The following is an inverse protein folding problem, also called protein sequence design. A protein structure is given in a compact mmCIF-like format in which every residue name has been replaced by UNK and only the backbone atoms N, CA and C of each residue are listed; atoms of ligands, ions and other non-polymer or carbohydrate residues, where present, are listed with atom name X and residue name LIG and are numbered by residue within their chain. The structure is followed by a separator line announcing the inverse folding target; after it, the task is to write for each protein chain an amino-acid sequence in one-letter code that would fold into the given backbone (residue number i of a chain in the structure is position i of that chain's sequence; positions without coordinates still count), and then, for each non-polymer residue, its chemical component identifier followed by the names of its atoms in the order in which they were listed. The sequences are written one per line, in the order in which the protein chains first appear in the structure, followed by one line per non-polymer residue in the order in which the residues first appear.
data_IF_413614745452
#
_entry.id   IF_413614745452
#
_cell.length_a   1.000
_cell.length_b   1.000
_cell.length_c   1.000
_cell.angle_alpha   90.00
_cell.angle_beta   90.00
_cell.angle_gamma   90.00
#
_symmetry.space_group_name_H-M   'P 1'
#
loop_
_entity.id
_entity.type
_entity.pdbx_description
1 polymer ?
#
# COMPACT_ATOMS: atom_id res chain seq x y z
N UNK A 1 -1.35 37.93 68.86
CA UNK A 1 -1.40 36.88 68.16
C UNK A 1 -1.50 36.89 67.19
N UNK A 2 -0.45 35.37 66.72
CA UNK A 2 -0.13 34.77 65.50
C UNK A 2 0.09 33.24 65.54
N UNK A 3 -2.01 33.29 65.25
CA UNK A 3 -1.92 31.54 65.08
C UNK A 3 -1.14 31.06 64.15
N UNK A 4 0.06 30.58 64.02
CA UNK A 4 0.82 29.47 62.78
C UNK A 4 -0.05 28.34 62.45
N UNK A 5 0.16 29.10 60.95
CA UNK A 5 -0.79 28.74 59.66
C UNK A 5 -0.41 26.96 59.26
N UNK A 6 0.07 26.34 60.36
CA UNK A 6 1.38 25.35 60.30
C UNK A 6 0.37 23.98 59.38
N UNK A 7 -0.74 23.52 59.84
CA UNK A 7 -1.56 22.60 59.15
C UNK A 7 -2.35 23.17 57.87
N UNK A 8 -2.55 24.55 57.46
CA UNK A 8 -2.70 24.34 55.86
C UNK A 8 -1.39 24.57 54.98
N UNK A 9 0.02 24.18 55.66
CA UNK A 9 1.11 24.25 54.76
C UNK A 9 1.16 22.72 54.02
N UNK A 10 1.01 21.97 55.40
CA UNK A 10 1.44 20.38 54.84
C UNK A 10 0.16 19.74 54.00
N UNK A 11 -1.48 20.27 54.35
CA UNK A 11 -2.15 20.56 53.31
C UNK A 11 -1.74 20.75 51.96
N UNK A 12 -1.44 21.41 51.64
CA UNK A 12 -0.75 22.13 50.47
C UNK A 12 -0.21 21.40 49.34
N UNK A 13 1.06 21.03 50.19
CA UNK A 13 1.96 19.97 49.86
C UNK A 13 1.52 19.08 49.10
N UNK A 14 0.57 17.71 50.21
CA UNK A 14 -0.05 16.67 49.71
C UNK A 14 -0.82 16.52 48.32
N UNK A 15 -1.32 17.61 48.02
CA UNK A 15 -2.23 17.99 47.02
C UNK A 15 -1.42 18.39 45.66
N UNK A 16 -0.40 18.97 45.32
CA UNK A 16 0.60 18.57 44.85
C UNK A 16 0.96 17.76 43.85
N UNK A 17 1.06 16.61 45.07
CA UNK A 17 1.65 15.15 45.02
C UNK A 17 0.92 14.54 44.14
N UNK A 18 -0.32 14.89 44.40
CA UNK A 18 -1.51 13.67 43.38
C UNK A 18 -2.14 14.40 42.20
N UNK A 19 -1.32 15.22 42.09
CA UNK A 19 -1.79 16.55 40.89
C UNK A 19 -1.13 15.97 39.65
N UNK A 20 0.79 15.81 40.54
CA UNK A 20 1.46 15.70 39.26
C UNK A 20 1.35 14.74 38.35
N UNK A 21 0.73 13.24 38.31
CA UNK A 21 0.62 12.67 37.61
C UNK A 21 -0.05 12.64 36.45
N UNK A 22 -1.13 13.60 36.76
CA UNK A 22 -2.61 13.96 36.16
C UNK A 22 -2.21 15.16 34.94
N UNK A 23 -0.81 15.90 35.35
CA UNK A 23 -0.41 16.99 34.47
C UNK A 23 1.08 16.17 33.18
N UNK A 24 1.38 15.03 33.98
CA UNK A 24 2.41 14.22 33.16
C UNK A 24 1.24 13.45 31.67
N UNK A 25 0.16 13.39 32.20
CA UNK A 25 -0.63 12.92 30.79
C UNK A 25 -0.72 13.48 29.73
N UNK A 26 -0.72 15.33 30.07
CA UNK A 26 -0.86 16.17 28.99
C UNK A 26 0.91 16.70 28.23
N UNK A 27 1.99 15.51 28.56
CA UNK A 27 3.20 15.93 28.07
C UNK A 27 3.55 15.18 26.42
N UNK A 28 2.84 13.93 26.47
CA UNK A 28 2.89 13.67 25.23
C UNK A 28 1.93 13.98 24.18
N UNK A 29 2.25 15.22 23.44
CA UNK A 29 1.45 15.47 22.54
C UNK A 29 1.34 14.38 21.55
N UNK A 30 -0.19 14.08 21.14
CA UNK A 30 -0.47 13.20 20.38
C UNK A 30 0.19 13.30 18.83
N UNK A 31 0.35 14.70 18.39
CA UNK A 31 1.14 15.41 17.07
C UNK A 31 2.28 14.61 16.84
N UNK A 32 3.35 14.37 18.76
CA UNK A 32 4.67 14.57 17.68
C UNK A 32 4.91 13.18 17.44
N UNK A 33 4.00 11.89 17.68
CA UNK A 33 4.40 10.80 17.01
C UNK A 33 4.17 10.87 15.44
N UNK A 34 5.56 10.15 14.58
CA UNK A 34 5.26 9.99 13.59
C UNK A 34 3.97 9.10 13.21
N UNK A 35 2.92 9.62 12.85
CA UNK A 35 1.31 9.64 11.67
C UNK A 35 1.95 9.36 10.30
N UNK A 36 1.85 8.21 9.51
CA UNK A 36 2.21 8.19 8.19
C UNK A 36 0.77 7.60 8.02
N UNK A 37 0.16 8.57 6.89
CA UNK A 37 -0.88 8.73 6.38
C UNK A 37 -0.58 8.00 4.62
N UNK A 38 0.22 6.56 4.78
CA UNK A 38 0.82 6.51 3.30
C UNK A 38 -0.10 5.04 3.56
N UNK A 39 -0.11 4.12 2.11
CA UNK A 39 -0.20 2.93 1.96
C UNK A 39 0.87 1.84 2.12
N UNK A 40 1.98 2.36 2.66
CA UNK A 40 3.14 1.73 2.90
C UNK A 40 3.64 2.02 4.80
N UNK A 41 4.70 0.91 4.54
CA UNK A 41 5.50 1.08 5.72
C UNK A 41 6.43 1.82 5.54
N UNK A 42 6.94 1.90 6.93
CA UNK A 42 8.45 3.30 6.95
C UNK A 42 9.17 3.00 8.20
N UNK A 43 10.12 2.51 8.21
CA UNK A 43 11.19 2.46 9.14
C UNK A 43 12.47 3.82 9.23
N UNK A 44 12.23 4.43 9.98
CA UNK A 44 13.59 5.71 10.34
C UNK A 44 14.33 5.14 11.59
N UNK A 45 14.56 4.01 11.88
CA UNK A 45 15.75 3.92 13.33
C UNK A 45 17.09 3.85 12.70
N UNK A 46 17.29 3.74 11.63
CA UNK A 46 18.57 3.39 10.73
C UNK A 46 19.20 4.83 10.52
N UNK A 47 20.69 4.79 9.94
CA UNK A 47 21.34 5.64 9.18
C UNK A 47 20.40 6.29 7.72
N UNK A 48 20.05 4.99 6.92
CA UNK A 48 18.99 5.60 5.84
C UNK A 48 17.69 4.73 6.24
N UNK A 49 16.96 5.57 6.26
CA UNK A 49 15.38 5.93 6.66
C UNK A 49 14.98 4.92 5.03
N UNK A 50 14.03 3.87 5.39
CA UNK A 50 12.86 3.16 4.23
C UNK A 50 11.22 3.89 4.47
N UNK A 51 11.19 4.47 3.37
CA UNK A 51 9.85 5.21 3.78
C UNK A 51 8.85 5.03 2.45
N UNK A 52 7.77 4.59 3.12
CA UNK A 52 6.41 4.24 2.54
C UNK A 52 6.89 2.88 1.23
N UNK A 53 7.88 2.20 2.01
CA UNK A 53 7.88 0.25 1.05
C UNK A 53 6.63 -0.35 1.08
N UNK A 54 6.28 -0.61 -0.89
CA UNK A 54 4.93 -1.48 -0.79
C UNK A 54 5.09 -1.98 -1.68
N UNK A 55 4.66 -3.71 -1.92
CA UNK A 55 4.67 -4.22 -2.50
C UNK A 55 3.79 -3.87 -3.72
N UNK A 56 4.11 -3.40 -4.95
CA UNK A 56 2.74 -3.66 -5.94
C UNK A 56 2.92 -5.34 -7.06
N UNK A 57 1.77 -5.47 -7.07
CA UNK A 57 1.43 -6.49 -7.25
C UNK A 57 -0.04 -6.48 -7.77
N UNK A 58 -0.04 -7.81 -9.48
CA UNK A 58 -1.20 -7.70 -9.75
C UNK A 58 -1.94 -9.37 -9.34
N UNK A 59 -3.12 -8.93 -9.26
CA UNK A 59 -4.27 -10.60 -8.80
C UNK A 59 -3.75 -11.71 -9.51
N UNK A 60 -4.12 -11.32 -10.89
CA UNK A 60 -3.48 -12.80 -12.02
C UNK A 60 -1.93 -13.49 -11.67
N UNK A 61 -1.18 -12.34 -10.84
CA UNK A 61 0.24 -13.16 -10.47
C UNK A 61 0.41 -13.10 -9.17
N UNK A 62 0.24 -14.41 -8.33
CA UNK A 62 0.40 -14.00 -7.15
C UNK A 62 1.60 -14.39 -6.91
N UNK A 63 2.41 -13.89 -5.70
CA UNK A 63 3.45 -14.38 -5.48
C UNK A 63 4.54 -13.49 -6.49
N UNK A 64 4.17 -12.88 -7.31
CA UNK A 64 5.26 -11.51 -7.99
C UNK A 64 4.73 -10.12 -7.83
N UNK A 65 5.59 -8.86 -7.36
CA UNK A 65 5.05 -7.89 -7.91
C UNK A 65 6.50 -7.01 -7.56
N UNK A 66 6.61 -5.86 -7.65
CA UNK A 66 7.23 -4.41 -7.96
C UNK A 66 7.80 -3.69 -6.50
N UNK A 67 8.83 -4.11 -5.64
CA UNK A 67 8.54 -3.01 -4.64
C UNK A 67 9.33 -1.92 -4.63
N UNK A 68 7.91 -0.57 -4.70
CA UNK A 68 8.43 0.37 -4.34
C UNK A 68 8.83 0.97 -2.91
N UNK A 69 9.75 2.14 -3.20
CA UNK A 69 10.28 2.56 -1.77
C UNK A 69 10.74 3.93 -2.08
N UNK A 70 11.18 4.79 -1.33
CA UNK A 70 12.13 5.67 -0.87
C UNK A 70 12.75 5.08 0.17
N UNK A 71 14.20 5.96 -0.04
CA UNK A 71 15.02 5.31 0.57
C UNK A 71 15.81 6.90 0.57
N UNK A 72 16.30 7.21 2.02
CA UNK A 72 16.71 8.46 2.38
C UNK A 72 17.93 8.61 3.06
N UNK A 73 19.45 8.80 2.62
CA UNK A 73 20.21 8.62 3.39
C UNK A 73 20.54 10.41 4.45
N UNK A 74 20.27 9.64 5.53
CA UNK A 74 20.33 10.95 6.38
C UNK A 74 21.83 11.76 7.05
N UNK A 75 22.65 10.62 6.31
CA UNK A 75 24.42 11.27 6.50
C UNK A 75 24.20 12.57 5.65
N UNK A 76 25.00 13.73 6.24
CA UNK A 76 25.16 14.76 6.10
C UNK A 76 26.84 15.15 6.13
N UNK A 77 27.31 15.06 5.02
CA UNK A 77 28.63 15.69 4.88
C UNK A 77 28.87 17.32 5.00
N UNK A 78 30.23 17.90 5.94
CA UNK A 78 30.23 19.40 5.53
C UNK A 78 30.45 20.19 4.35
N UNK A 79 29.76 21.08 4.14
CA UNK A 79 30.41 21.97 2.77
C UNK A 79 31.78 21.80 2.73
N UNK A 80 31.89 21.55 1.46
CA UNK A 80 33.62 21.57 1.03
C UNK A 80 34.17 20.30 1.35
N UNK A 81 34.07 19.28 2.03
CA UNK A 81 34.75 17.68 2.28
C UNK A 81 34.33 17.12 0.96
N UNK A 82 35.90 16.53 1.07
CA UNK A 82 35.89 15.20 -0.09
C UNK A 82 35.70 14.12 0.48
N UNK A 83 34.46 14.05 1.44
CA UNK A 83 34.31 12.61 2.44
C UNK A 83 32.93 12.26 1.17
N UNK A 84 33.25 10.71 1.19
CA UNK A 84 32.11 10.28 0.28
C UNK A 84 31.27 9.57 1.38
N UNK A 85 30.27 9.87 1.75
CA UNK A 85 29.05 9.57 2.71
C UNK A 85 28.02 8.71 1.88
N UNK A 86 28.28 8.44 0.63
CA UNK A 86 27.16 8.29 -0.07
C UNK A 86 26.85 6.33 0.30
N UNK A 87 25.54 5.87 0.74
CA UNK A 87 25.53 5.10 0.90
C UNK A 87 24.66 4.21 -0.22
N UNK A 88 25.04 2.42 -0.11
CA UNK A 88 24.51 1.83 -1.26
C UNK A 88 23.52 0.79 -0.83
N UNK A 89 21.79 0.71 -1.55
CA UNK A 89 21.57 -0.54 -0.98
C UNK A 89 21.63 -2.22 -2.27
N UNK A 90 22.22 -2.79 -1.11
CA UNK A 90 23.06 -4.08 -2.14
C UNK A 90 22.03 -5.45 -2.00
N UNK A 91 21.23 -5.40 -1.13
CA UNK A 91 20.25 -6.63 -1.55
C UNK A 91 18.99 -6.60 -0.80
N UNK A 92 18.18 -7.33 -1.17
CA UNK A 92 16.37 -6.85 -0.92
C UNK A 92 16.28 -8.58 -0.53
N UNK A 93 16.03 -8.87 0.66
CA UNK A 93 15.60 -10.74 1.77
C UNK A 93 14.61 -10.59 2.43
N UNK A 94 14.19 -11.24 3.05
CA UNK A 94 13.06 -11.83 4.06
C UNK A 94 12.31 -13.24 3.46
N UNK A 95 11.11 -12.79 3.83
CA UNK A 95 10.16 -13.75 2.74
C UNK A 95 9.97 -13.14 1.33
N UNK A 96 11.07 -12.22 0.82
CA UNK A 96 10.64 -12.42 -0.56
C UNK A 96 12.09 -12.27 -0.97
N UNK A 97 12.37 -13.04 -2.51
CA UNK A 97 13.83 -12.48 -3.00
C UNK A 97 13.39 -11.20 -4.12
N UNK A 98 14.22 -10.96 -4.00
CA UNK A 98 14.35 -9.52 -4.95
C UNK A 98 15.68 -9.24 -5.63
N UNK A 99 15.77 -8.90 -6.76
CA UNK A 99 17.32 -8.73 -7.68
C UNK A 99 17.92 -7.72 -7.57
N UNK A 100 18.81 -6.68 -6.56
CA UNK A 100 19.34 -5.99 -6.28
C UNK A 100 20.51 -6.00 -7.47
N UNK A 101 20.21 -6.03 -9.05
CA UNK A 101 20.93 -6.51 -10.09
C UNK A 101 22.58 -5.37 -10.05
N UNK A 102 22.27 -4.35 -9.40
CA UNK A 102 23.61 -3.22 -9.30
C UNK A 102 23.35 -2.32 -7.89
N UNK A 103 24.36 -2.36 -6.86
CA UNK A 103 24.20 -1.50 -6.00
C UNK A 103 23.41 -0.22 -6.27
N UNK A 104 22.29 -0.02 -5.69
CA UNK A 104 21.76 1.59 -5.92
C UNK A 104 22.31 2.32 -4.67
N UNK A 105 22.84 3.84 -5.31
CA UNK A 105 23.59 4.31 -4.21
C UNK A 105 22.50 5.63 -3.76
N UNK A 106 23.00 5.78 -2.93
CA UNK A 106 21.84 6.89 -2.02
C UNK A 106 22.59 7.82 -1.68
N UNK A 107 23.06 8.75 -2.46
CA UNK A 107 23.67 10.26 -1.94
C UNK A 107 23.37 10.63 -0.53
N UNK A 108 24.62 10.68 0.13
CA UNK A 108 24.61 11.63 1.35
C UNK A 108 23.53 13.04 1.69
N UNK A 109 22.40 12.83 2.64
CA UNK A 109 21.94 13.80 2.39
C UNK A 109 20.92 14.12 1.86
N UNK A 110 20.31 13.24 1.12
CA UNK A 110 19.40 13.13 -0.52
C UNK A 110 18.98 11.87 -0.24
N UNK A 111 17.50 11.57 -1.42
CA UNK A 111 16.56 9.99 -1.38
C UNK A 111 16.50 9.28 -2.66
N UNK A 112 16.61 8.36 -2.97
CA UNK A 112 16.50 7.27 -3.92
C UNK A 112 15.28 7.08 -3.92
N UNK A 113 14.14 7.41 -5.20
CA UNK A 113 13.02 6.87 -5.37
C UNK A 113 13.09 5.75 -5.89
N UNK A 114 12.95 4.53 -5.87
CA UNK A 114 12.76 3.19 -6.20
C UNK A 114 11.57 3.02 -6.55
N UNK A 115 11.03 2.93 -8.28
CA UNK A 115 9.73 2.64 -8.60
C UNK A 115 9.71 3.35 -10.21
N UNK A 116 8.53 2.37 -10.79
CA UNK A 116 8.33 2.87 -12.07
C UNK A 116 7.45 4.08 -12.16
N UNK A 117 8.56 5.59 -13.16
CA UNK A 117 8.03 7.02 -13.44
C UNK A 117 6.81 6.59 -14.02
N UNK A 118 5.50 7.49 -13.16
CA UNK A 118 4.25 7.50 -13.39
C UNK A 118 3.67 9.11 -13.69
N UNK A 119 2.73 9.46 -13.78
CA UNK A 119 2.55 10.89 -13.49
C UNK A 119 2.59 11.41 -11.59
N UNK A 120 1.87 10.26 -11.14
CA UNK A 120 1.85 10.56 -9.89
C UNK A 120 2.96 9.90 -8.63
N UNK A 121 3.62 9.28 -9.66
CA UNK A 121 4.92 9.04 -8.67
C UNK A 121 6.07 9.10 -9.22
N UNK A 122 7.15 10.08 -9.42
CA UNK A 122 8.77 9.85 -9.82
C UNK A 122 9.29 9.15 -9.26
N UNK A 123 10.03 8.41 -10.34
CA UNK A 123 11.31 7.83 -9.95
C UNK A 123 12.57 8.49 -10.22
N UNK A 124 13.78 7.86 -9.54
CA UNK A 124 14.88 8.26 -9.66
C UNK A 124 15.53 6.43 -10.08
N UNK A 125 14.99 5.94 -9.61
CA UNK A 125 15.68 4.39 -10.12
C UNK A 125 14.73 3.74 -10.53
N UNK A 126 14.74 2.38 -11.12
CA UNK A 126 13.58 1.60 -11.23
C UNK A 126 13.23 0.75 -9.96
N UNK A 127 11.81 0.48 -9.91
CA UNK A 127 10.93 -0.02 -8.49
C UNK A 127 12.26 -1.75 -8.46
N UNK A 128 12.33 -2.57 -7.74
CA UNK A 128 12.70 -4.02 -7.29
C UNK A 128 12.02 -5.12 -7.79
N UNK A 129 12.03 -5.81 -8.75
CA UNK A 129 11.08 -7.19 -8.97
C UNK A 129 11.53 -7.93 -7.93
N UNK A 130 10.67 -8.34 -7.34
CA UNK A 130 10.31 -9.41 -6.17
C UNK A 130 9.50 -10.69 -6.50
N UNK A 131 9.99 -11.44 -6.01
CA UNK A 131 9.14 -13.03 -6.13
C UNK A 131 8.99 -13.35 -4.51
N UNK A 132 7.69 -14.30 -4.20
CA UNK A 132 7.57 -14.75 -2.82
C UNK A 132 6.32 -15.31 -2.70
N UNK A 133 6.22 -16.03 -1.14
CA UNK A 133 4.94 -16.39 -1.12
C UNK A 133 3.84 -15.59 -0.48
N UNK A 134 3.42 -14.84 -1.75
CA UNK A 134 2.37 -13.61 -0.77
C UNK A 134 1.02 -13.04 -1.72
N UNK A 135 0.09 -12.44 -1.32
CA UNK A 135 -1.05 -12.27 -2.08
C UNK A 135 -1.49 -11.05 -1.52
N UNK A 136 -2.17 -10.37 -2.51
CA UNK A 136 -2.67 -9.29 -2.14
C UNK A 136 -3.14 -8.76 -1.03
N UNK A 137 -3.04 -7.85 -0.04
CA UNK A 137 -3.42 -7.53 1.42
C UNK A 137 -2.36 -8.10 2.76
N UNK A 138 -1.57 -9.06 2.20
CA UNK A 138 -0.49 -9.57 2.70
C UNK A 138 0.40 -8.37 3.40
N UNK A 139 0.72 -8.77 4.41
CA UNK A 139 2.16 -7.97 4.99
C UNK A 139 3.24 -8.63 5.19
N UNK A 140 4.72 -8.66 4.54
CA UNK A 140 5.65 -9.42 4.08
C UNK A 140 6.73 -9.10 4.96
N UNK A 141 7.99 -9.90 5.63
CA UNK A 141 8.82 -9.36 6.42
C UNK A 141 9.68 -9.14 4.64
N UNK A 142 10.56 -8.03 4.88
CA UNK A 142 11.37 -7.54 3.75
C UNK A 142 12.98 -6.56 4.44
N UNK A 143 14.06 -7.46 4.45
CA UNK A 143 14.96 -6.98 4.68
C UNK A 143 16.13 -6.24 3.65
N UNK A 144 15.94 -4.93 3.96
CA UNK A 144 16.89 -4.05 3.24
C UNK A 144 18.40 -4.51 3.69
N UNK A 145 19.36 -4.72 3.07
CA UNK A 145 20.60 -4.89 3.51
C UNK A 145 21.38 -3.40 2.37
N UNK A 146 21.71 -2.58 3.35
CA UNK A 146 23.12 -1.53 2.89
C UNK A 146 24.80 -1.98 3.07
N UNK A 147 25.39 -1.25 2.02
CA UNK A 147 26.81 -1.12 2.15
C UNK A 147 27.10 -1.06 3.36
N UNK A 148 26.81 -0.19 4.29
CA UNK A 148 27.37 1.01 5.38
C UNK A 148 26.13 1.22 6.61
N UNK A 149 25.32 1.38 5.92
CA UNK A 149 24.05 0.96 7.23
C UNK A 149 23.92 -0.21 7.81
N UNK A 150 23.01 -0.34 9.03
CA UNK A 150 22.73 -1.56 9.58
C UNK A 150 22.09 -2.03 8.53
N UNK A 151 21.52 -3.03 8.09
CA UNK A 151 20.46 -4.11 7.48
C UNK A 151 18.93 -3.77 8.69
N UNK A 152 18.06 -3.18 7.82
CA UNK A 152 16.64 -2.64 8.09
C UNK A 152 15.77 -4.18 8.08
N UNK A 153 14.73 -4.82 8.77
CA UNK A 153 14.08 -5.38 8.48
C UNK A 153 12.18 -5.04 9.44
N UNK A 154 11.29 -5.21 8.21
CA UNK A 154 9.85 -4.19 9.00
C UNK A 154 9.06 -5.50 8.09
N UNK A 155 7.14 -4.90 8.10
CA UNK A 155 6.69 -5.89 7.44
C UNK A 155 6.11 -4.97 6.23
N UNK A 156 6.19 -5.05 5.01
CA UNK A 156 5.98 -3.98 3.57
C UNK A 156 4.65 -5.14 3.51
N UNK A 157 3.67 -4.05 3.16
CA UNK A 157 2.19 -4.48 2.73
C UNK A 157 2.52 -4.66 0.96
N UNK A 158 1.38 -5.97 0.71
CA UNK A 158 1.17 -6.25 -0.83
C UNK A 158 -0.24 -5.70 -0.90
N UNK A 159 0.62 -4.55 -2.15
CA UNK A 159 -1.00 -3.89 -2.18
C UNK A 159 -1.05 -3.95 -3.85
N UNK A 160 -2.85 -3.69 -4.62
CA UNK A 160 -2.83 -4.06 -5.80
C UNK A 160 -2.12 -2.93 -7.00
N UNK A 161 -1.43 -3.45 -8.13
CA UNK A 161 -1.65 -2.51 -9.46
C UNK A 161 -2.77 -1.87 -10.09
N UNK A 162 -3.89 -1.14 -9.44
CA UNK A 162 -5.42 -1.11 -9.27
C UNK A 162 -4.98 -0.06 -10.16
N UNK A 163 -5.76 0.11 -12.05
CA UNK A 163 -6.35 1.41 -12.78
C UNK A 163 -6.69 2.45 -11.60
N UNK A 164 -6.38 3.58 -12.00
CA UNK A 164 -6.69 4.91 -11.66
C UNK A 164 -5.91 5.42 -9.94
N UNK A 165 -5.29 3.91 -9.66
CA UNK A 165 -4.59 4.38 -8.07
C UNK A 165 -3.30 4.88 -8.13
N UNK A 166 -2.61 5.12 -7.06
CA UNK A 166 -1.05 6.26 -7.56
C UNK A 166 -0.21 5.11 -7.94
N UNK A 167 -0.69 3.84 -7.66
CA UNK A 167 0.20 2.76 -7.33
C UNK A 167 -0.01 2.10 -9.09
N UNK A 168 -1.12 2.97 -10.00
CA UNK A 168 -1.04 2.19 -11.31
C UNK A 168 0.33 2.12 -11.71
N UNK A 169 0.37 1.14 -12.80
CA UNK A 169 1.33 1.28 -13.43
C UNK A 169 3.16 0.63 -13.15
N UNK A 170 2.95 0.80 -11.65
CA UNK A 170 4.28 -0.19 -10.77
C UNK A 170 5.08 -1.59 -11.19
N UNK A 171 3.95 -2.04 -11.63
CA UNK A 171 3.99 -3.75 -11.43
C UNK A 171 3.83 -3.86 -13.20
N UNK A 172 3.94 -2.99 -13.92
CA UNK A 172 3.21 -3.69 -15.46
C UNK A 172 2.23 -3.07 -15.69
N UNK A 173 1.35 -3.35 -16.55
CA UNK A 173 -0.22 -2.80 -16.99
C UNK A 173 -1.03 -3.13 -15.55
N UNK A 174 -1.69 -1.98 -15.39
CA UNK A 174 -2.63 -2.28 -14.00
C UNK A 174 -3.44 -3.04 -14.36
N UNK A 175 -4.64 -3.30 -13.30
CA UNK A 175 -5.49 -3.93 -13.07
C UNK A 175 -6.35 -3.67 -13.44
N UNK A 176 -7.54 -4.05 -14.12
CA UNK A 176 -9.06 -3.18 -14.38
C UNK A 176 -9.57 -2.49 -12.89
N UNK A 177 -9.78 -1.23 -13.19
CA UNK A 177 -11.11 -0.91 -11.79
C UNK A 177 -11.72 -1.48 -11.37
N UNK A 178 -12.26 -2.20 -10.07
CA UNK A 178 -13.08 -2.83 -9.90
C UNK A 178 -14.50 -1.66 -9.79
N UNK A 179 -15.74 -2.49 -10.61
CA UNK A 179 -16.64 -1.04 -10.42
C UNK A 179 -16.89 -0.97 -9.21
N UNK A 180 -16.90 0.22 -8.60
CA UNK A 180 -17.50 0.28 -6.79
C UNK A 180 -19.20 -0.11 -6.94
N UNK A 181 -19.33 -1.36 -6.62
CA UNK A 181 -20.93 -1.74 -6.43
C UNK A 181 -21.75 0.09 -5.59
N UNK A 182 -21.99 0.73 -6.20
CA UNK A 182 -22.70 1.38 -5.65
C UNK A 182 -22.66 2.77 -7.24
N UNK A 183 -22.08 2.97 -8.19
CA UNK A 183 -22.36 4.02 -8.70
C UNK A 183 -23.28 3.73 -9.87
N UNK A 184 -24.28 2.41 -9.61
CA UNK A 184 -24.97 2.05 -10.50
C UNK A 184 -26.87 1.87 -10.02
N UNK A 185 -27.00 3.67 -9.18
CA UNK A 185 -28.24 3.77 -9.00
C UNK A 185 -29.19 4.33 -10.19
N UNK A 186 -28.50 5.32 -10.66
CA UNK A 186 -29.24 6.33 -11.57
C UNK A 186 -29.60 5.49 -13.43
N UNK A 187 -28.82 4.05 -13.32
CA UNK A 187 -29.28 3.82 -14.54
C UNK A 187 -30.29 2.74 -14.75
N UNK A 188 -30.95 2.76 -13.53
CA UNK A 188 -32.07 1.60 -13.50
C UNK A 188 -33.63 2.65 -13.59
N UNK A 189 -32.94 3.66 -13.61
CA UNK A 189 -34.04 4.66 -13.51
C UNK A 189 -34.61 4.83 -15.07
N UNK A 190 -34.20 5.68 -15.80
CA UNK A 190 -34.06 5.31 -17.58
C UNK A 190 -34.75 4.43 -18.08
N UNK A 191 -34.33 3.14 -17.84
CA UNK A 191 -35.35 1.64 -18.38
C UNK A 191 -36.18 1.66 -18.01
N UNK A 192 -36.34 1.53 -16.66
CA UNK A 192 -37.82 1.63 -16.14
C UNK A 192 -38.88 2.36 -16.36
N UNK A 193 -38.54 3.84 -16.60
CA UNK A 193 -39.41 4.90 -17.32
C UNK A 193 -39.70 4.66 -18.61
N UNK A 194 -38.64 4.25 -19.84
CA UNK A 194 -39.19 3.94 -21.54
C UNK A 194 -39.80 2.61 -21.13
N UNK A 195 -39.99 2.07 -20.16
CA UNK A 195 -40.47 0.65 -20.22
C UNK A 195 -42.44 0.67 -19.84
N UNK A 196 -42.58 1.71 -19.20
CA UNK A 196 -43.67 2.38 -19.03
C UNK A 196 -44.95 3.12 -19.55
N UNK A 197 -44.23 3.15 -21.00
CA UNK A 197 -44.99 4.17 -22.01
C UNK A 197 -45.58 3.99 -22.95
N UNK A 198 -45.24 1.91 -23.11
CA UNK A 198 -45.71 1.41 -24.37
C UNK A 198 -46.99 0.44 -23.72
N UNK A 199 -48.27 1.19 -24.12
CA UNK A 199 -49.62 0.05 -24.03
C UNK A 199 -48.96 -0.80 -25.29
N UNK A 200 -48.84 -2.03 -25.41
CA UNK A 200 -49.42 -2.91 -26.11
C UNK A 200 -50.85 -3.22 -26.25
N UNK A 201 -50.98 -3.11 -28.09
CA UNK A 201 -52.38 -3.63 -27.91
C UNK A 201 -52.41 -5.13 -28.29
N UNK A 202 -53.77 -5.13 -27.24
CA UNK A 202 -54.21 -6.43 -27.35
C UNK A 202 -54.33 -7.35 -28.85
N UNK A 203 -53.95 -7.94 -28.86
CA UNK A 203 -54.36 -9.49 -30.35
C UNK A 203 -54.59 -11.05 -29.83
N UNK A 204 -55.44 -11.47 -30.09
CA UNK A 204 -56.08 -12.37 -29.45
C UNK A 204 -54.80 -13.91 -29.99
N UNK A 205 -54.87 -14.77 -29.27
CA UNK A 205 -54.57 -16.43 -28.91
C UNK A 205 -55.46 -17.33 -30.18
N UNK A 206 -54.77 -18.25 -30.48
CA UNK A 206 -55.32 -19.74 -30.72
C UNK A 206 -54.15 -20.55 -30.70
N UNK A 207 -54.19 -21.86 -30.34
CA UNK A 207 -53.16 -22.59 -29.48
C UNK A 207 -52.27 -24.03 -30.74
N UNK A 208 -51.37 -23.99 -30.10
CA UNK A 208 -50.97 -25.27 -30.27
C UNK A 208 -50.69 -26.17 -31.78
N UNK A 209 -49.67 -26.86 -32.37
CA UNK A 209 -49.61 -28.03 -32.48
C UNK A 209 -48.22 -29.02 -32.10
N UNK A 210 -48.59 -30.17 -31.90
CA UNK A 210 -47.82 -30.94 -31.30
C UNK A 210 -46.42 -31.74 -32.41
N UNK A 211 -45.42 -32.37 -32.34
CA UNK A 211 -44.68 -32.55 -33.22
C UNK A 211 -43.31 -32.86 -33.24
N UNK A 212 -42.59 -34.12 -32.52
CA UNK A 212 -42.39 -35.42 -32.55
C UNK A 212 -41.23 -35.58 -33.12
N UNK A 213 -40.31 -36.29 -32.80
CA UNK A 213 -39.32 -37.44 -33.04
C UNK A 213 -38.17 -37.53 -34.12
N UNK A 214 -36.81 -37.64 -34.17
CA UNK A 214 -35.86 -37.87 -34.86
C UNK A 214 -34.66 -38.47 -34.19
N UNK A 215 -34.49 -39.56 -33.99
CA UNK A 215 -33.28 -40.04 -33.90
C UNK A 215 -31.83 -40.00 -35.08
N UNK A 216 -31.01 -39.98 -35.09
CA UNK A 216 -29.64 -40.82 -35.35
C UNK A 216 -28.32 -40.25 -35.33
N UNK A 217 -27.65 -41.84 -35.35
CA UNK A 217 -26.22 -42.21 -34.65
C UNK A 217 -25.68 -41.82 -36.00
N UNK A 218 -23.89 -42.10 -35.98
CA UNK A 218 -23.14 -42.87 -36.63
C UNK A 218 -22.06 -41.40 -36.81
N UNK A 219 -20.82 -42.25 -35.91
CA UNK A 219 -19.76 -43.22 -36.70
C UNK A 219 -18.67 -43.16 -36.94
N UNK A 220 -17.41 -42.47 -36.48
CA UNK A 220 -16.17 -42.92 -37.18
C UNK A 220 -15.29 -41.96 -38.51
N UNK A 221 -14.30 -41.75 -38.06
CA UNK A 221 -12.90 -42.44 -38.72
C UNK A 221 -11.42 -41.49 -37.65
N UNK A 222 -10.91 -42.05 -37.86
CA UNK A 222 -9.27 -41.81 -37.79
C UNK A 222 -8.79 -41.40 -38.69
N UNK A 223 -7.48 -41.16 -38.67
CA UNK A 223 -6.11 -40.52 -39.52
C UNK A 223 -5.85 -39.26 -38.90
N UNK A 224 -4.36 -39.01 -38.48
CA UNK A 224 -3.23 -40.08 -39.00
C UNK A 224 -2.17 -39.71 -37.59
#
# INVERSE_FOLDING_TARGET
MLISNRTARLLGAGALLLAAPALASCTEQATDHIYTAAAGTSDRDASVDVLNAVIVANDATPGKGTLVVTLVNNRVVPAGSDEDATDKLVGISGDVTGAVAKPVAIPAGDKVVLATATADVPATAPGIAVTGSFKLGDFVDVEFDFANAASVTFQVPVIENRAGSQFAGQNGAPDAAVPMQGETFEQFNENALKAAGEAPASTEATPATDGEQGKKAAKAKAND
#
